data_IF_675811284689
#
_entry.id   IF_675811284689
#
_cell.length_a   1.000
_cell.length_b   1.000
_cell.length_c   1.000
_cell.angle_alpha   90.00
_cell.angle_beta   90.00
_cell.angle_gamma   90.00
#
_symmetry.space_group_name_H-M   'P 1'
#
loop_
_entity.id
_entity.type
_entity.pdbx_description
1 polymer ?
#
# COMPACT_ATOMS: atom_id res chain seq x y z
N UNK A 1 22.25 -19.94 -6.02
CA UNK A 1 21.49 -20.87 -4.98
C UNK A 1 21.34 -20.27 -3.97
N UNK A 2 19.94 -20.37 -3.14
CA UNK A 2 19.54 -19.27 -1.82
C UNK A 2 20.52 -20.18 -0.83
N UNK A 3 20.87 -18.99 0.00
CA UNK A 3 21.49 -19.85 1.09
C UNK A 3 20.69 -20.00 2.21
N UNK A 4 21.46 -20.86 3.08
CA UNK A 4 20.81 -21.67 4.06
C UNK A 4 21.73 -21.18 5.52
N UNK A 5 20.68 -20.42 6.04
CA UNK A 5 21.40 -20.53 7.69
C UNK A 5 20.86 -20.88 8.78
N UNK A 6 21.24 -21.17 9.99
CA UNK A 6 20.89 -21.29 11.14
C UNK A 6 20.26 -19.93 12.34
N UNK A 7 19.31 -19.61 12.78
CA UNK A 7 18.99 -18.75 13.19
C UNK A 7 20.07 -18.01 13.91
N UNK A 8 20.61 -18.80 15.02
CA UNK A 8 21.37 -18.19 15.70
C UNK A 8 22.66 -17.67 15.26
N UNK A 9 23.07 -17.84 13.77
CA UNK A 9 23.83 -17.17 12.93
C UNK A 9 23.86 -16.03 12.25
N UNK A 10 22.26 -15.65 12.26
CA UNK A 10 22.37 -14.31 11.00
C UNK A 10 21.51 -13.38 12.08
N UNK A 11 21.65 -12.18 12.05
CA UNK A 11 21.22 -11.38 12.48
C UNK A 11 20.07 -11.02 11.89
N UNK A 12 18.90 -10.55 13.04
CA UNK A 12 17.50 -10.01 12.06
C UNK A 12 17.79 -8.83 11.21
N UNK A 13 18.56 -7.83 11.66
CA UNK A 13 18.51 -6.36 10.60
C UNK A 13 19.29 -7.40 9.55
N UNK A 14 20.06 -8.06 9.23
CA UNK A 14 20.66 -8.43 7.69
C UNK A 14 19.56 -9.77 6.81
N UNK A 15 18.11 -10.29 7.67
CA UNK A 15 17.72 -11.04 7.32
C UNK A 15 16.77 -10.44 6.00
N UNK A 16 16.58 -9.31 5.58
CA UNK A 16 15.82 -8.30 4.77
C UNK A 16 16.32 -7.10 4.69
N UNK A 17 17.25 -6.92 3.25
CA UNK A 17 17.71 -6.10 3.25
C UNK A 17 16.92 -4.61 3.20
N UNK A 18 16.71 -3.72 4.48
CA UNK A 18 15.69 -2.67 4.24
C UNK A 18 16.33 -1.35 4.08
N UNK A 19 17.69 -1.09 3.93
CA UNK A 19 17.99 0.25 3.38
C UNK A 19 17.39 0.41 1.95
N UNK A 20 15.89 1.33 2.19
CA UNK A 20 16.06 2.22 1.29
C UNK A 20 16.04 3.46 0.92
N UNK A 21 17.60 3.67 1.49
CA UNK A 21 18.27 5.21 1.41
C UNK A 21 17.67 5.28 -0.11
N UNK A 22 17.23 6.51 -0.81
CA UNK A 22 17.85 6.88 -2.22
C UNK A 22 18.83 7.06 -2.33
N UNK A 23 20.12 6.70 -3.42
CA UNK A 23 21.00 7.44 -3.67
C UNK A 23 20.55 8.88 -3.63
N UNK A 24 21.74 9.66 -3.00
CA UNK A 24 21.88 11.44 -3.37
C UNK A 24 21.44 11.84 -5.09
N UNK A 25 21.69 11.10 -5.74
CA UNK A 25 21.50 11.36 -7.52
C UNK A 25 19.80 10.97 -7.47
N UNK A 26 18.97 10.44 -7.18
CA UNK A 26 17.38 10.22 -6.80
C UNK A 26 17.08 11.23 -6.41
N UNK A 27 17.42 11.62 -5.36
CA UNK A 27 17.23 12.62 -4.33
C UNK A 27 16.89 14.01 -5.06
N UNK A 28 18.31 14.13 -5.49
CA UNK A 28 18.50 15.49 -6.63
C UNK A 28 17.55 15.75 -8.02
N UNK A 29 17.33 14.25 -8.43
CA UNK A 29 16.65 14.14 -9.65
C UNK A 29 15.36 14.33 -8.99
N UNK A 30 14.57 13.70 -7.99
CA UNK A 30 13.10 14.02 -7.77
C UNK A 30 13.18 15.62 -7.71
N UNK A 31 14.01 15.84 -6.83
CA UNK A 31 13.68 17.72 -6.42
C UNK A 31 13.60 18.62 -7.82
N UNK A 32 14.26 18.08 -8.50
CA UNK A 32 14.59 18.77 -10.02
C UNK A 32 12.98 18.54 -10.82
N UNK A 33 12.87 17.54 -10.43
CA UNK A 33 11.36 17.04 -11.35
C UNK A 33 10.01 18.04 -10.52
N UNK A 34 10.40 17.71 -9.33
CA UNK A 34 8.56 18.80 -8.04
C UNK A 34 8.85 19.45 -8.63
N UNK A 35 10.02 20.56 -8.72
CA UNK A 35 10.72 22.04 -8.60
C UNK A 35 9.92 22.21 -10.47
N UNK A 36 10.28 21.37 -11.21
CA UNK A 36 9.86 21.93 -12.75
C UNK A 36 8.32 21.10 -12.49
N UNK A 37 7.46 20.74 -12.03
CA UNK A 37 6.29 20.59 -12.55
C UNK A 37 5.57 21.23 -11.72
N UNK A 38 5.80 21.98 -10.26
CA UNK A 38 6.03 23.11 -10.13
C UNK A 38 5.53 24.46 -10.89
N UNK A 39 6.75 24.71 -11.64
CA UNK A 39 6.97 25.76 -12.23
C UNK A 39 6.38 26.17 -13.90
N UNK A 40 6.18 24.75 -14.29
CA UNK A 40 5.55 24.72 -15.83
C UNK A 40 4.63 24.02 -15.98
N UNK A 41 3.78 23.51 -14.88
CA UNK A 41 2.39 22.30 -14.86
C UNK A 41 2.45 21.17 -16.10
N UNK A 42 1.53 21.44 -16.84
CA UNK A 42 1.04 20.47 -17.78
C UNK A 42 2.24 20.23 -18.71
N UNK A 43 3.38 21.47 -19.46
CA UNK A 43 4.05 21.11 -20.05
C UNK A 43 5.93 20.51 -19.73
N UNK A 44 5.95 20.72 -18.17
CA UNK A 44 6.62 19.85 -17.84
C UNK A 44 6.19 17.92 -17.91
N UNK A 45 4.62 18.16 -17.64
CA UNK A 45 4.40 16.40 -17.65
C UNK A 45 4.56 15.68 -19.25
N UNK A 46 4.20 16.79 -20.12
CA UNK A 46 4.24 16.32 -21.76
C UNK A 46 6.04 16.12 -22.37
N UNK A 47 6.69 16.97 -21.88
CA UNK A 47 8.44 16.45 -21.93
C UNK A 47 8.40 15.59 -21.47
N UNK A 48 8.38 15.24 -19.68
CA UNK A 48 8.71 14.11 -18.92
C UNK A 48 8.04 12.53 -19.38
N UNK A 49 6.36 12.91 -20.01
CA UNK A 49 6.14 11.65 -20.89
C UNK A 49 7.07 11.15 -21.94
N UNK A 50 7.15 12.67 -22.90
CA UNK A 50 8.09 12.14 -24.01
C UNK A 50 9.89 11.59 -23.65
N UNK A 51 9.88 12.09 -22.49
CA UNK A 51 11.75 11.84 -22.32
C UNK A 51 11.50 9.99 -21.89
N UNK A 52 10.31 9.81 -20.67
CA UNK A 52 10.88 8.65 -20.01
C UNK A 52 9.73 7.62 -20.30
N UNK A 53 8.67 7.89 -20.84
CA UNK A 53 7.82 7.12 -21.40
C UNK A 53 7.71 6.48 -23.05
N UNK A 54 8.61 7.68 -23.62
CA UNK A 54 8.49 7.33 -25.31
C UNK A 54 7.38 8.07 -25.57
N UNK A 55 6.43 8.28 -25.18
CA UNK A 55 4.88 8.77 -25.35
C UNK A 55 4.65 10.54 -25.86
N UNK A 56 4.27 10.86 -27.52
CA UNK A 56 4.30 11.64 -27.50
C UNK A 56 2.84 11.99 -27.34
N UNK A 57 2.51 12.87 -26.14
CA UNK A 57 1.34 13.43 -26.18
C UNK A 57 0.75 14.56 -26.64
N UNK A 58 0.08 15.04 -27.02
CA UNK A 58 -0.55 16.50 -26.64
C UNK A 58 -1.70 16.76 -25.62
N UNK A 59 -2.35 15.60 -25.19
CA UNK A 59 -2.94 15.96 -23.52
C UNK A 59 -2.59 14.50 -22.84
N UNK A 60 -2.55 15.20 -21.90
CA UNK A 60 -2.20 14.22 -20.09
C UNK A 60 -3.42 13.27 -19.68
N UNK A 61 -4.47 14.16 -19.94
CA UNK A 61 -5.85 13.83 -19.60
C UNK A 61 -6.31 12.14 -20.58
N UNK A 62 -6.62 11.05 -20.40
CA UNK A 62 -7.26 10.25 -20.85
C UNK A 62 -8.68 10.39 -21.47
N UNK A 63 -9.34 10.56 -22.31
CA UNK A 63 -10.79 10.68 -23.03
C UNK A 63 -11.78 9.68 -22.65
N UNK A 64 -12.85 9.89 -22.96
CA UNK A 64 -14.26 9.17 -22.26
C UNK A 64 -13.85 7.84 -23.90
N UNK A 65 -13.52 8.62 -24.90
CA UNK A 65 -13.42 7.29 -26.13
C UNK A 65 -12.44 6.58 -25.82
N UNK A 66 -11.12 6.77 -25.30
CA UNK A 66 -9.79 5.65 -25.27
C UNK A 66 -10.40 5.05 -24.53
N UNK A 67 -11.09 5.70 -23.09
CA UNK A 67 -11.84 4.71 -22.24
C UNK A 67 -12.73 3.58 -23.05
N UNK A 68 -13.83 4.06 -23.36
CA UNK A 68 -15.13 3.33 -24.03
C UNK A 68 -14.12 2.32 -25.26
N UNK A 69 -13.01 2.33 -26.42
CA UNK A 69 -12.99 1.81 -26.98
C UNK A 69 -11.98 0.26 -26.44
N UNK A 70 -11.23 1.40 -25.34
CA UNK A 70 -9.98 -0.44 -24.75
C UNK A 70 -11.19 -1.45 -24.13
N UNK A 71 -12.06 -0.63 -23.67
CA UNK A 71 -12.83 -1.54 -22.60
C UNK A 71 -13.89 -2.58 -23.38
N UNK A 72 -14.14 -2.21 -24.67
CA UNK A 72 -14.86 -3.04 -25.95
C UNK A 72 -14.02 -4.20 -26.70
N UNK A 73 -12.40 -3.35 -27.00
CA UNK A 73 -11.37 -4.26 -27.35
C UNK A 73 -11.10 -5.57 -26.66
N UNK A 74 -10.78 -5.07 -25.36
CA UNK A 74 -10.71 -5.97 -23.95
C UNK A 74 -12.07 -7.30 -23.91
N UNK A 75 -13.27 -6.58 -23.62
CA UNK A 75 -14.12 -7.38 -23.71
C UNK A 75 -14.50 -8.19 -25.12
N UNK A 76 -14.38 -7.95 -26.01
CA UNK A 76 -14.04 -9.09 -27.05
C UNK A 76 -13.23 -9.70 -27.55
N UNK A 77 -11.68 -9.18 -27.32
CA UNK A 77 -10.51 -10.35 -27.28
C UNK A 77 -10.69 -11.58 -26.07
N UNK A 78 -11.21 -10.92 -24.58
CA UNK A 78 -10.99 -11.46 -23.51
C UNK A 78 -12.16 -10.94 -22.46
N UNK A 79 -13.37 -11.72 -22.96
CA UNK A 79 -14.46 -11.40 -21.75
C UNK A 79 -14.33 -12.42 -20.56
N UNK A 80 -13.51 -13.34 -20.21
CA UNK A 80 -13.44 -14.01 -19.33
C UNK A 80 -12.49 -13.36 -18.47
N UNK A 81 -11.21 -12.67 -18.71
CA UNK A 81 -10.64 -11.79 -17.93
C UNK A 81 -11.35 -10.31 -17.61
N UNK A 82 -12.39 -9.98 -17.94
CA UNK A 82 -13.67 -9.02 -17.77
C UNK A 82 -14.43 -9.39 -16.84
N UNK A 83 -15.06 -10.44 -17.08
CA UNK A 83 -15.74 -11.30 -15.54
C UNK A 83 -14.60 -11.32 -14.64
N UNK A 84 -13.64 -12.11 -14.69
CA UNK A 84 -12.86 -11.95 -13.52
C UNK A 84 -12.18 -10.89 -12.86
N UNK A 85 -12.19 -10.03 -13.35
CA UNK A 85 -11.67 -7.77 -12.69
C UNK A 85 -13.28 -8.03 -12.18
N UNK A 86 -14.48 -8.21 -12.60
CA UNK A 86 -15.59 -7.72 -12.25
C UNK A 86 -15.61 -8.58 -10.76
N UNK A 87 -15.47 -9.84 -10.60
CA UNK A 87 -15.85 -10.78 -9.33
C UNK A 87 -14.54 -10.55 -8.30
N UNK A 88 -13.17 -10.11 -8.77
CA UNK A 88 -11.98 -9.70 -7.62
C UNK A 88 -12.75 -8.35 -7.38
N UNK A 89 -13.04 -7.70 -7.83
CA UNK A 89 -14.15 -6.30 -7.60
C UNK A 89 -14.90 -6.14 -6.97
N UNK A 90 -15.84 -7.17 -6.67
CA UNK A 90 -16.78 -7.45 -5.64
C UNK A 90 -16.53 -8.27 -4.46
N UNK A 91 -15.53 -9.05 -4.62
CA UNK A 91 -14.61 -9.63 -3.01
C UNK A 91 -13.86 -8.59 -2.60
N UNK A 92 -13.11 -7.67 -3.31
CA UNK A 92 -12.55 -6.11 -2.87
C UNK A 92 -13.38 -5.19 -2.26
N UNK A 93 -14.59 -5.20 -2.42
CA UNK A 93 -15.60 -4.32 -2.06
C UNK A 93 -16.26 -4.90 -1.01
N UNK A 94 -16.85 -6.58 -0.52
CA UNK A 94 -16.61 -7.21 0.46
C UNK A 94 -16.53 -6.92 1.53
N UNK A 95 -14.95 -7.26 1.16
CA UNK A 95 -13.89 -7.02 2.28
C UNK A 95 -13.70 -5.62 3.25
N UNK A 96 -13.82 -4.97 2.24
CA UNK A 96 -13.58 -3.51 2.83
C UNK A 96 -14.84 -2.87 3.34
N UNK A 97 -16.33 -2.95 2.55
CA UNK A 97 -17.27 -2.85 3.60
C UNK A 97 -16.99 -2.66 5.00
N UNK A 98 -16.54 -4.15 5.78
CA UNK A 98 -16.61 -4.43 6.97
C UNK A 98 -15.50 -3.69 7.85
N UNK A 99 -14.55 -2.84 7.11
CA UNK A 99 -13.65 -1.55 7.60
C UNK A 99 -14.44 -0.55 8.04
N UNK A 100 -15.91 -0.26 7.21
CA UNK A 100 -16.39 1.16 7.74
C UNK A 100 -16.67 1.33 9.17
N UNK A 101 -16.20 2.80 9.27
CA UNK A 101 -16.26 3.07 10.91
C UNK A 101 -18.00 3.60 10.87
N UNK A 102 -18.51 3.33 12.20
CA UNK A 102 -19.43 4.03 13.05
C UNK A 102 -18.90 5.56 13.98
N UNK A 103 -19.76 6.64 13.57
CA UNK A 103 -19.62 7.74 14.45
C UNK A 103 -20.42 6.94 16.00
N UNK A 104 -19.76 7.69 17.01
CA UNK A 104 -20.14 7.01 18.13
C UNK A 104 -20.06 9.18 18.81
N UNK A 105 -21.43 9.41 20.04
CA UNK A 105 -21.99 9.66 20.53
C UNK A 105 -21.56 9.65 22.36
N UNK A 106 -21.49 10.17 22.88
CA UNK A 106 -21.18 9.84 24.40
C UNK A 106 -22.38 11.17 25.37
N UNK A 107 -23.58 10.70 26.12
CA UNK A 107 -24.01 11.37 26.69
C UNK A 107 -24.39 11.21 27.93
N UNK A 108 -23.24 10.78 28.86
CA UNK A 108 -22.99 10.03 30.13
C UNK A 108 -22.83 11.46 31.32
N UNK A 109 -23.14 12.32 30.73
CA UNK A 109 -23.27 13.27 32.11
C UNK A 109 -23.93 14.49 31.27
N UNK A 110 -25.14 15.38 32.27
CA UNK A 110 -26.10 16.02 32.15
C UNK A 110 -25.65 17.23 31.53
N UNK A 111 -25.82 17.88 30.77
CA UNK A 111 -25.38 18.93 29.72
C UNK A 111 -24.20 18.61 28.93
N UNK A 112 -23.92 17.54 28.78
CA UNK A 112 -22.29 17.50 28.49
C UNK A 112 -22.48 16.19 26.69
N UNK A 113 -22.10 16.85 25.64
CA UNK A 113 -21.78 15.92 24.82
C UNK A 113 -20.67 15.89 23.89
N UNK A 114 -20.22 14.72 23.74
CA UNK A 114 -18.49 14.22 23.53
C UNK A 114 -19.04 13.39 21.98
N UNK A 115 -18.07 13.44 21.10
CA UNK A 115 -18.26 12.42 20.52
C UNK A 115 -17.06 12.46 18.80
N UNK A 116 -17.12 11.54 18.04
CA UNK A 116 -16.31 11.74 16.99
C UNK A 116 -16.96 11.16 15.91
N UNK A 117 -16.76 12.08 14.76
CA UNK A 117 -17.27 11.99 13.32
C UNK A 117 -16.06 11.62 12.56
N UNK A 118 -16.27 10.32 11.57
CA UNK A 118 -15.53 9.85 10.50
C UNK A 118 -16.52 10.83 9.07
N UNK A 119 -15.47 11.17 8.57
CA UNK A 119 -15.31 12.40 7.38
C UNK A 119 -14.31 11.54 6.37
N UNK A 120 -14.44 11.40 5.11
CA UNK A 120 -13.61 10.45 3.60
C UNK A 120 -13.37 11.98 3.61
N UNK A 121 -12.00 11.79 3.07
CA UNK A 121 -11.12 12.67 2.20
C UNK A 121 -12.06 13.02 1.05
N UNK A 122 -11.64 14.50 0.61
CA UNK A 122 -12.34 14.80 -0.30
C UNK A 122 -11.96 14.72 -1.96
N UNK A 123 -10.65 14.40 -1.88
CA UNK A 123 -9.80 13.73 -3.36
C UNK A 123 -8.67 12.78 -2.79
N UNK A 124 -8.56 11.77 -3.63
CA UNK A 124 -7.66 10.73 -3.43
C UNK A 124 -7.03 10.14 -4.76
N UNK A 125 -5.66 10.28 -4.99
CA UNK A 125 -4.90 10.37 -6.33
C UNK A 125 -4.39 8.67 -6.40
N UNK A 126 -4.45 7.98 -7.03
CA UNK A 126 -4.07 6.71 -7.06
C UNK A 126 -2.96 6.75 -8.47
N UNK A 127 -1.75 6.01 -7.94
CA UNK A 127 -0.80 5.60 -8.75
C UNK A 127 -0.41 4.38 -9.31
N UNK A 128 -0.78 4.28 -10.34
CA UNK A 128 -0.31 2.49 -10.93
C UNK A 128 0.72 3.04 -11.86
N UNK A 129 1.90 1.78 -11.63
CA UNK A 129 3.04 1.55 -11.95
C UNK A 129 2.24 1.47 -13.47
N UNK A 130 3.41 1.80 -14.57
CA UNK A 130 3.23 1.32 -16.07
C UNK A 130 4.70 0.55 -15.99
N UNK A 131 4.67 -0.01 -17.49
CA UNK A 131 6.35 -0.44 -18.07
C UNK A 131 6.18 -1.68 -18.55
N UNK A 132 6.88 -2.49 -17.60
CA UNK A 132 7.37 -4.05 -18.11
C UNK A 132 5.89 -5.08 -18.00
N UNK A 133 5.15 -4.82 -16.83
CA UNK A 133 3.99 -5.21 -16.67
C UNK A 133 2.60 -4.35 -16.32
N UNK A 134 1.55 -4.29 -16.28
CA UNK A 134 0.48 -3.50 -16.01
C UNK A 134 -0.13 -4.74 -14.78
N UNK A 135 -0.97 -3.60 -14.33
CA UNK A 135 -1.45 -3.81 -12.59
C UNK A 135 -2.91 -3.35 -12.63
N UNK A 136 -3.70 -4.17 -13.33
CA UNK A 136 -5.21 -3.75 -13.21
C UNK A 136 -5.59 -4.37 -11.64
N UNK A 137 -4.82 -5.10 -11.10
CA UNK A 137 -5.29 -5.44 -9.97
C UNK A 137 -5.02 -3.95 -8.23
N UNK A 138 -3.94 -3.50 -8.99
CA UNK A 138 -3.47 -2.05 -7.76
C UNK A 138 -5.08 -1.17 -8.31
N UNK A 139 -5.52 -1.26 -9.34
CA UNK A 139 -6.40 -0.23 -9.85
C UNK A 139 -7.76 -0.93 -9.13
N UNK A 140 -8.07 -2.00 -8.62
CA UNK A 140 -9.26 -2.28 -8.06
C UNK A 140 -8.89 -2.89 -6.48
N UNK A 141 -7.34 -2.60 -6.25
CA UNK A 141 -7.33 -2.68 -4.85
C UNK A 141 -6.91 -1.69 -3.87
N UNK A 142 -6.76 -0.03 -5.19
CA UNK A 142 -6.59 1.41 -4.68
C UNK A 142 -7.64 2.43 -4.68
N UNK A 143 -8.52 1.75 -5.59
CA UNK A 143 -9.79 2.69 -5.98
C UNK A 143 -10.99 2.09 -5.05
N UNK A 144 -11.43 0.68 -4.67
CA UNK A 144 -12.41 0.09 -4.46
C UNK A 144 -12.33 0.42 -2.94
N UNK A 145 -10.88 0.60 -2.04
CA UNK A 145 -11.82 1.14 -0.15
C UNK A 145 -11.54 2.87 -0.64
N UNK A 146 -11.03 3.62 -1.86
CA UNK A 146 -11.83 4.42 -1.49
C UNK A 146 -13.00 4.96 -1.87
N UNK A 147 -13.84 4.57 -2.56
CA UNK A 147 -14.69 4.26 -2.50
C UNK A 147 -15.73 3.51 -1.98
N UNK A 148 -15.52 2.81 -1.04
CA UNK A 148 -16.26 2.17 -0.03
C UNK A 148 -16.19 3.39 1.37
N UNK A 149 -14.74 3.74 1.45
CA UNK A 149 -14.98 5.24 2.56
C UNK A 149 -15.84 6.52 1.72
N UNK A 150 -16.66 6.43 1.01
CA UNK A 150 -16.92 7.59 0.30
C UNK A 150 -16.25 9.02 -0.27
N UNK A 151 -14.90 8.47 -0.89
CA UNK A 151 -14.03 9.61 -1.46
C UNK A 151 -15.01 10.27 -2.75
N UNK A 152 -15.12 11.29 -2.54
CA UNK A 152 -15.79 11.99 -3.46
C UNK A 152 -15.10 12.29 -5.19
N UNK A 153 -13.99 12.56 -5.48
CA UNK A 153 -13.21 12.42 -6.44
C UNK A 153 -12.15 11.87 -6.15
N UNK A 154 -11.69 10.45 -7.52
CA UNK A 154 -10.78 9.65 -7.51
C UNK A 154 -9.94 10.17 -8.71
N UNK A 155 -9.10 10.03 -8.69
CA UNK A 155 -7.86 10.64 -9.94
C UNK A 155 -6.74 9.72 -10.12
N UNK A 156 -6.63 8.58 -11.15
CA UNK A 156 -5.71 7.93 -11.30
C UNK A 156 -4.63 8.14 -12.07
N UNK A 157 -2.89 8.38 -12.08
CA UNK A 157 -2.33 8.40 -12.91
C UNK A 157 -1.73 7.43 -13.28
N UNK A 158 -1.02 6.96 -14.34
CA UNK A 158 -0.45 5.86 -15.23
C UNK A 158 0.10 5.91 -16.60
N UNK A 159 1.46 5.84 -16.64
CA UNK A 159 1.99 5.96 -17.58
C UNK A 159 1.74 5.39 -18.93
N UNK A 160 0.93 6.40 -20.20
CA UNK A 160 1.14 5.61 -21.45
C UNK A 160 2.32 4.69 -21.88
N UNK A 161 1.74 3.89 -22.91
CA UNK A 161 3.22 3.02 -23.86
C UNK A 161 3.43 4.19 -24.61
N UNK A 162 4.36 4.15 -25.45
CA UNK A 162 5.30 4.92 -26.65
C UNK A 162 4.19 5.20 -27.66
N UNK A 163 3.07 4.27 -28.26
CA UNK A 163 1.96 4.51 -28.20
C UNK A 163 1.11 5.28 -28.15
N UNK A 164 1.30 6.39 -26.65
CA UNK A 164 0.52 7.49 -26.45
C UNK A 164 -0.87 6.29 -25.48
N UNK A 165 -0.60 5.04 -25.56
CA UNK A 165 -2.24 4.53 -25.17
C UNK A 165 -2.15 3.84 -23.67
N UNK A 166 -2.82 4.32 -22.53
CA UNK A 166 -3.06 3.08 -21.53
C UNK A 166 -3.20 2.04 -22.18
N UNK A 167 -2.27 0.74 -21.05
CA UNK A 167 -3.08 -0.57 -21.58
C UNK A 167 -4.02 -0.60 -21.01
N UNK A 168 -5.23 -1.33 -22.10
CA UNK A 168 -6.71 -1.74 -22.19
C UNK A 168 -7.22 -2.52 -20.70
N UNK A 169 -6.54 -3.37 -19.95
CA UNK A 169 -6.99 -4.19 -18.76
C UNK A 169 -7.10 -3.00 -17.89
N UNK A 170 -5.72 -1.73 -17.58
CA UNK A 170 -5.61 -1.00 -16.65
C UNK A 170 -6.91 0.09 -16.55
N UNK A 171 -7.50 0.28 -17.88
CA UNK A 171 -8.91 1.13 -18.36
C UNK A 171 -10.26 0.29 -18.13
N UNK A 172 -10.01 -1.22 -18.05
CA UNK A 172 -11.42 -1.77 -18.04
C UNK A 172 -11.12 -1.74 -16.09
N UNK A 173 -10.12 -2.13 -15.79
CA UNK A 173 -9.98 -2.24 -14.45
C UNK A 173 -10.55 -0.96 -13.83
N UNK A 174 -10.43 0.72 -14.27
CA UNK A 174 -10.47 1.59 -13.73
C UNK A 174 -12.07 1.91 -14.11
N UNK A 175 -12.83 1.06 -15.19
CA UNK A 175 -14.18 1.56 -15.22
C UNK A 175 -14.90 0.88 -14.54
N UNK A 176 -14.60 -0.70 -13.99
CA UNK A 176 -15.34 -1.32 -13.39
C UNK A 176 -15.05 -0.57 -11.64
N UNK A 177 -14.06 -0.15 -11.23
CA UNK A 177 -13.49 0.67 -9.76
C UNK A 177 -14.04 2.01 -9.83
N UNK A 178 -14.71 2.42 -11.10
CA UNK A 178 -15.26 3.93 -11.10
C UNK A 178 -14.64 4.95 -10.34
N UNK A 179 -13.38 4.96 -11.19
CA UNK A 179 -12.40 5.75 -11.42
C UNK A 179 -12.97 7.11 -12.13
N UNK A 180 -12.86 8.03 -11.85
CA UNK A 180 -13.42 9.81 -11.54
C UNK A 180 -12.77 10.16 -13.27
N UNK A 181 -11.11 10.35 -12.85
CA UNK A 181 -10.50 10.88 -13.96
C UNK A 181 -9.39 10.35 -13.91
N UNK A 182 -8.49 9.92 -15.21
CA UNK A 182 -7.38 9.20 -15.60
C UNK A 182 -6.66 10.08 -16.37
N UNK A 183 -5.25 10.16 -15.94
CA UNK A 183 -4.07 10.33 -16.52
C UNK A 183 -3.05 9.79 -17.02
N UNK A 184 -2.42 10.03 -18.11
CA UNK A 184 -0.89 9.47 -19.04
C UNK A 184 -0.04 9.91 -18.45
N UNK A 185 0.29 9.87 -16.84
CA UNK A 185 1.41 10.40 -16.50
C UNK A 185 2.11 9.28 -15.54
N UNK A 186 3.27 8.96 -15.22
CA UNK A 186 4.36 8.26 -14.50
C UNK A 186 5.09 8.57 -13.87
N UNK A 187 5.80 7.96 -13.00
CA UNK A 187 7.15 8.70 -12.19
C UNK A 187 6.59 9.49 -11.23
N UNK A 188 8.05 10.34 -10.92
CA UNK A 188 7.90 11.29 -9.82
C UNK A 188 7.31 12.34 -10.24
N UNK A 189 7.03 12.78 -11.84
CA UNK A 189 6.45 13.99 -12.16
C UNK A 189 4.29 13.95 -12.17
N UNK A 190 4.31 12.44 -11.68
CA UNK A 190 2.90 12.07 -11.23
C UNK A 190 2.69 12.36 -10.28
N UNK A 191 3.82 12.11 -9.54
CA UNK A 191 3.29 12.49 -7.81
C UNK A 191 3.38 13.89 -7.48
N UNK A 192 4.24 14.72 -8.34
CA UNK A 192 4.32 15.94 -8.20
C UNK A 192 2.64 16.77 -8.49
N UNK A 193 2.67 16.29 -9.64
CA UNK A 193 1.01 16.86 -10.22
C UNK A 193 -0.13 16.46 -8.94
N UNK A 194 -0.26 15.29 -8.43
CA UNK A 194 -1.27 15.07 -7.70
C UNK A 194 -0.95 16.05 -6.35
N UNK A 195 0.33 15.91 -5.82
CA UNK A 195 0.76 16.76 -4.95
C UNK A 195 0.09 18.40 -4.99
N UNK A 196 0.21 19.04 -5.84
CA UNK A 196 0.36 20.45 -6.03
C UNK A 196 -0.35 20.90 -7.31
N UNK A 197 -1.02 19.84 -8.05
CA UNK A 197 -2.03 20.23 -9.09
C UNK A 197 -1.35 21.12 -10.41
N UNK A 198 -1.58 20.69 -10.96
CA UNK A 198 -1.62 21.68 -12.55
C UNK A 198 -2.41 21.84 -13.55
N UNK A 199 -2.64 22.71 -14.63
CA UNK A 199 -3.80 22.85 -15.62
C UNK A 199 -4.83 21.81 -15.75
N UNK A 200 -4.32 20.63 -15.84
CA UNK A 200 -5.11 19.23 -16.16
C UNK A 200 -5.13 18.30 -14.92
N UNK A 201 -4.14 18.08 -14.21
CA UNK A 201 -4.55 17.37 -13.13
C UNK A 201 -5.17 18.05 -11.66
N UNK A 202 -6.12 17.58 -11.24
CA UNK A 202 -6.19 18.46 -9.87
C UNK A 202 -5.57 17.93 -8.49
N UNK A 203 -4.95 19.25 -7.86
CA UNK A 203 -4.42 18.61 -6.34
C UNK A 203 -5.28 17.79 -5.53
N UNK A 204 -4.90 16.86 -4.78
CA UNK A 204 -5.48 15.47 -4.11
C UNK A 204 -5.05 15.67 -2.58
N UNK A 205 -5.99 14.97 -1.85
CA UNK A 205 -5.59 15.34 -0.53
C UNK A 205 -4.33 14.25 0.04
N UNK A 206 -4.61 12.45 -0.70
CA UNK A 206 -3.82 11.57 -0.07
C UNK A 206 -3.13 10.86 -1.47
N UNK A 207 -2.32 10.68 -1.88
CA UNK A 207 -1.54 9.63 -3.11
C UNK A 207 -1.18 8.23 -2.45
N UNK A 208 -2.15 6.98 -3.21
CA UNK A 208 -2.15 6.18 -2.96
C UNK A 208 -1.43 5.14 -3.95
N UNK A 209 -0.96 4.00 -3.79
CA UNK A 209 -0.82 3.02 -4.46
C UNK A 209 1.37 2.54 -4.80
N UNK A 210 1.52 1.93 -5.19
CA UNK A 210 3.05 1.30 -5.41
C UNK A 210 4.13 1.82 -6.47
N UNK A 211 5.32 2.32 -6.34
CA UNK A 211 5.97 2.91 -7.17
C UNK A 211 7.42 2.55 -7.40
N UNK A 212 8.27 2.69 -8.01
CA UNK A 212 9.54 2.48 -8.21
C UNK A 212 10.19 3.50 -7.08
N UNK A 213 11.73 3.45 -6.88
CA UNK A 213 12.41 4.43 -6.27
C UNK A 213 12.28 5.45 -6.45
N UNK A 214 11.88 6.26 -7.12
CA UNK A 214 11.82 7.82 -7.97
C UNK A 214 10.44 8.04 -7.31
N UNK A 215 9.21 7.34 -7.35
CA UNK A 215 7.97 7.22 -7.06
C UNK A 215 7.68 7.41 -5.58
N UNK A 216 8.37 5.91 -4.89
CA UNK A 216 8.91 6.46 -3.26
C UNK A 216 9.28 7.57 -2.94
N UNK A 217 10.57 8.19 -3.56
CA UNK A 217 10.97 9.42 -2.93
C UNK A 217 10.56 10.76 -3.24
N UNK A 218 9.28 10.88 -4.14
CA UNK A 218 8.94 11.78 -4.40
C UNK A 218 7.65 11.91 -3.82
N UNK A 219 6.75 10.64 -3.19
CA UNK A 219 5.72 10.55 -1.79
C UNK A 219 6.35 11.02 -0.96
N UNK A 220 7.50 10.28 -0.12
CA UNK A 220 8.09 10.78 0.72
C UNK A 220 8.51 12.62 0.88
N UNK A 221 8.87 13.07 -0.24
CA UNK A 221 9.32 14.59 -0.06
C UNK A 221 8.07 15.47 -0.32
N UNK A 222 6.74 14.91 -0.23
CA UNK A 222 5.42 15.82 -0.73
C UNK A 222 4.57 15.24 0.53
N UNK A 223 5.12 14.36 1.40
CA UNK A 223 4.65 14.18 2.68
C UNK A 223 4.26 15.20 3.45
N UNK A 224 3.51 15.62 3.83
CA UNK A 224 2.80 17.45 4.59
C UNK A 224 2.07 18.06 3.98
N UNK A 225 2.53 18.14 2.07
CA UNK A 225 2.01 18.94 1.71
C UNK A 225 0.84 17.81 1.47
N UNK A 226 0.55 16.49 0.75
CA UNK A 226 -0.09 15.62 1.01
C UNK A 226 -0.02 14.28 1.45
N UNK A 227 -1.32 13.55 2.17
CA UNK A 227 -1.15 12.41 2.36
C UNK A 227 -0.27 11.37 1.65
N UNK A 228 0.15 10.40 2.42
CA UNK A 228 0.56 9.23 1.33
C UNK A 228 0.06 8.08 2.26
N UNK A 229 -0.01 6.72 1.65
CA UNK A 229 -0.15 5.39 2.36
C UNK A 229 0.88 5.38 2.89
N UNK A 230 1.88 5.01 2.33
CA UNK A 230 3.22 4.31 2.80
C UNK A 230 4.68 4.81 2.03
N UNK A 231 5.81 4.23 2.30
CA UNK A 231 6.96 4.53 1.51
C UNK A 231 7.05 2.78 1.33
N UNK A 232 6.69 2.09 0.16
CA UNK A 232 7.13 0.69 -0.46
C UNK A 232 8.24 0.70 -0.61
N UNK A 233 8.97 -0.59 -0.43
CA UNK A 233 10.52 -0.93 -0.86
C UNK A 233 10.24 -2.05 -1.68
N UNK A 234 11.02 -2.64 -1.80
CA UNK A 234 11.15 -3.90 -2.94
C UNK A 234 10.22 -5.09 -2.15
N UNK A 235 9.30 -5.73 -2.97
CA UNK A 235 8.69 -6.85 -2.06
C UNK A 235 9.07 -7.88 -1.42
N UNK A 236 8.47 -8.46 -0.69
CA UNK A 236 8.77 -9.43 0.37
C UNK A 236 7.99 -10.74 1.05
N UNK A 237 8.49 -11.52 0.54
CA UNK A 237 7.55 -12.71 1.13
C UNK A 237 8.25 -13.54 2.33
N UNK A 238 7.42 -14.20 3.04
CA UNK A 238 8.33 -14.75 4.13
C UNK A 238 7.16 -16.31 4.06
N UNK A 239 7.71 -17.26 3.76
CA UNK A 239 7.08 -18.88 4.23
C UNK A 239 7.33 -19.22 5.69
N UNK A 240 6.27 -19.28 6.45
CA UNK A 240 6.85 -19.96 7.72
C UNK A 240 6.66 -21.06 7.36
N UNK A 241 7.25 -22.60 7.29
CA UNK A 241 6.70 -24.07 6.94
C UNK A 241 7.15 -24.63 7.74
N UNK A 242 6.73 -25.92 8.28
CA UNK A 242 7.02 -26.71 8.92
C UNK A 242 7.28 -28.26 8.12
N UNK A 243 7.89 -29.42 8.61
CA UNK A 243 8.23 -30.47 7.90
C UNK A 243 7.32 -31.31 6.88
N UNK A 244 5.67 -30.49 7.26
CA UNK A 244 4.69 -31.51 6.31
C UNK A 244 4.76 -30.56 4.95
N UNK A 245 4.90 -30.07 4.41
CA UNK A 245 4.66 -28.97 3.79
C UNK A 245 5.26 -29.46 2.38
N UNK A 246 5.03 -29.36 1.54
CA UNK A 246 5.28 -29.93 -0.19
C UNK A 246 6.15 -28.81 -0.65
N UNK A 247 7.24 -29.39 -0.38
CA UNK A 247 8.99 -28.39 -0.93
C UNK A 247 8.66 -27.90 -2.07
N UNK A 248 7.88 -28.43 -3.17
CA UNK A 248 7.18 -27.86 -4.65
C UNK A 248 6.71 -26.56 -4.59
N UNK A 249 5.08 -26.65 -3.37
CA UNK A 249 4.63 -25.36 -3.44
C UNK A 249 5.28 -24.23 -2.63
N UNK A 250 5.77 -24.14 -1.48
CA UNK A 250 6.59 -23.45 -0.82
C UNK A 250 7.58 -22.67 -1.67
N UNK A 251 8.41 -23.75 -2.52
CA UNK A 251 9.80 -23.56 -3.82
C UNK A 251 8.54 -22.01 -4.56
N UNK A 252 7.47 -22.65 -5.18
CA UNK A 252 6.77 -21.77 -6.29
C UNK A 252 6.35 -20.78 -4.88
N UNK A 253 5.97 -20.48 -4.12
CA UNK A 253 5.56 -19.31 -3.17
C UNK A 253 6.85 -18.02 -2.94
N UNK A 254 7.73 -18.80 -2.84
CA UNK A 254 9.05 -17.85 -2.81
C UNK A 254 9.24 -17.41 -4.53
N UNK A 255 9.12 -18.26 -5.43
CA UNK A 255 9.41 -17.61 -6.91
C UNK A 255 8.39 -16.08 -7.41
N UNK A 256 6.65 -16.62 -6.49
CA UNK A 256 6.14 -15.69 -7.09
C UNK A 256 6.64 -14.11 -6.74
N UNK A 257 7.04 -14.19 -5.73
CA UNK A 257 7.48 -12.87 -5.07
C UNK A 257 9.45 -12.52 -6.09
N UNK A 258 9.76 -14.00 -6.02
CA UNK A 258 11.33 -13.26 -6.46
C UNK A 258 11.07 -12.63 -8.28
N UNK A 259 10.16 -13.03 -8.95
CA UNK A 259 10.01 -12.53 -10.39
C UNK A 259 9.34 -11.44 -10.30
N UNK A 260 9.15 -10.57 -9.01
CA UNK A 260 8.93 -9.23 -9.46
C UNK A 260 9.57 -7.88 -9.73
N UNK A 261 10.77 -8.08 -8.96
CA UNK A 261 11.86 -7.69 -8.87
C UNK A 261 13.33 -8.14 -8.80
N UNK A 262 14.42 -7.44 -9.16
CA UNK A 262 15.80 -8.18 -8.37
C UNK A 262 15.91 -8.03 -7.10
N UNK A 263 15.36 -6.84 -6.73
CA UNK A 263 15.54 -6.38 -5.01
C UNK A 263 14.71 -7.07 -4.52
N UNK A 264 13.40 -7.63 -4.65
CA UNK A 264 12.54 -8.57 -4.34
C UNK A 264 13.46 -9.35 -3.43
N UNK A 265 12.61 -9.65 -1.93
CA UNK A 265 13.14 -10.57 -0.96
C UNK A 265 12.41 -11.97 -0.37
N UNK A 266 12.48 -12.97 -1.07
CA UNK A 266 11.74 -14.58 -0.36
C UNK A 266 12.71 -15.08 0.59
N UNK A 267 11.53 -15.03 1.77
CA UNK A 267 12.43 -15.84 2.68
C UNK A 267 11.25 -17.02 3.00
N UNK A 268 12.56 -18.28 3.45
CA UNK A 268 11.83 -19.49 4.20
C UNK A 268 12.57 -19.72 5.67
N UNK A 269 10.91 -19.72 6.36
CA UNK A 269 11.55 -20.00 7.95
C UNK A 269 10.90 -21.12 8.46
N UNK A 270 11.88 -22.36 8.44
CA UNK A 270 11.47 -23.42 9.17
C UNK A 270 11.99 -24.15 10.22
N UNK A 271 11.49 -25.30 11.26
CA UNK A 271 11.70 -26.05 12.01
C UNK A 271 12.51 -27.03 11.22
N UNK A 272 12.52 -27.40 9.66
CA UNK A 272 12.98 -28.66 9.30
C UNK A 272 13.97 -28.75 8.41
N UNK A 273 15.27 -29.24 8.40
CA UNK A 273 16.26 -28.72 7.36
C UNK A 273 15.96 -30.09 6.53
N UNK A 274 15.14 -31.01 6.61
CA UNK A 274 14.86 -31.70 5.42
C UNK A 274 13.75 -31.13 4.68
N UNK A 275 13.05 -30.35 4.52
CA UNK A 275 12.05 -29.44 4.34
C UNK A 275 13.05 -28.12 3.73
N UNK A 276 14.19 -27.36 4.38
CA UNK A 276 15.22 -26.55 3.43
C UNK A 276 15.62 -26.95 2.66
N UNK A 277 16.62 -28.35 2.54
CA UNK A 277 16.96 -28.76 1.40
C UNK A 277 16.22 -29.20 0.10
N UNK A 278 15.04 -29.30 0.57
CA UNK A 278 14.22 -29.90 -0.25
C UNK A 278 13.53 -29.21 -1.23
N UNK A 279 13.21 -27.78 -0.59
CA UNK A 279 12.67 -26.37 -1.23
C UNK A 279 14.33 -25.81 -1.87
N UNK A 280 15.84 -25.80 -1.44
CA UNK A 280 16.56 -25.21 -2.22
C UNK A 280 16.85 -25.97 -3.34
N UNK A 281 16.25 -27.62 -4.04
CA UNK A 281 16.46 -28.19 -4.57
C UNK A 281 15.25 -28.13 -5.68
N UNK A 282 14.24 -27.55 -5.01
CA UNK A 282 12.70 -27.50 -6.18
C UNK A 282 13.36 -25.74 -6.70
N UNK A 283 13.87 -25.07 -5.78
CA UNK A 283 13.72 -23.64 -6.55
C UNK A 283 15.22 -23.64 -7.81
N UNK A 284 15.91 -24.73 -7.84
CA UNK A 284 16.59 -25.56 -9.15
C UNK A 284 16.13 -25.56 -10.07
N UNK A 285 15.19 -26.57 -10.02
CA UNK A 285 14.55 -27.09 -10.55
C UNK A 285 13.10 -26.35 -11.05
N UNK A 286 12.35 -25.24 -10.55
CA UNK A 286 11.42 -24.27 -11.11
C UNK A 286 11.96 -22.61 -11.52
N UNK A 287 13.30 -22.83 -11.15
CA UNK A 287 13.74 -21.46 -12.01
C UNK A 287 13.63 -21.11 -13.16
N UNK A 288 14.54 -22.17 -14.00
CA UNK A 288 14.40 -22.16 -15.72
C UNK A 288 13.43 -22.16 -16.08
N UNK A 289 12.42 -22.58 -15.69
CA UNK A 289 10.82 -22.43 -16.61
C UNK A 289 10.14 -21.31 -16.48
N UNK A 290 10.34 -20.48 -15.76
CA UNK A 290 9.90 -19.06 -15.87
C UNK A 290 10.26 -17.77 -16.74
N UNK A 291 9.30 -17.59 -17.26
CA UNK A 291 9.65 -16.56 -18.49
C UNK A 291 10.59 -15.02 -17.50
N UNK A 292 10.55 -15.49 -16.64
CA UNK A 292 11.81 -14.23 -15.87
C UNK A 292 12.55 -14.87 -15.14
N UNK A 293 13.17 -15.80 -15.50
CA UNK A 293 14.21 -16.42 -14.66
C UNK A 293 15.22 -15.66 -14.19
N UNK A 294 15.96 -14.94 -15.05
CA UNK A 294 16.61 -14.10 -14.98
C UNK A 294 16.74 -13.11 -13.50
N UNK A 295 15.36 -13.00 -13.60
CA UNK A 295 14.74 -12.04 -12.46
C UNK A 295 14.66 -12.54 -11.35
N UNK A 296 14.39 -13.73 -11.08
CA UNK A 296 13.98 -14.53 -10.06
C UNK A 296 15.45 -15.24 -9.73
N UNK A 297 15.97 -15.49 -10.43
CA UNK A 297 17.21 -16.26 -10.11
C UNK A 297 18.55 -15.00 -9.89
N UNK A 298 18.15 -13.85 -10.26
CA UNK A 298 19.30 -12.50 -9.26
C UNK A 298 18.52 -12.44 -7.78
N UNK A 299 17.30 -12.52 -7.61
CA UNK A 299 16.73 -12.29 -6.44
C UNK A 299 16.50 -13.37 -5.56
N UNK A 300 16.60 -14.35 -5.77
CA UNK A 300 16.68 -15.87 -5.03
C UNK A 300 18.29 -15.86 -4.65
N UNK A 301 19.27 -15.48 -5.72
CA UNK A 301 20.73 -15.57 -5.08
C UNK A 301 21.43 -14.54 -4.56
N UNK A 302 20.84 -13.48 -4.71
CA UNK A 302 21.34 -12.18 -3.89
C UNK A 302 20.39 -11.55 -2.59
N UNK A 303 19.19 -11.94 -2.64
CA UNK A 303 18.55 -11.64 -1.32
C UNK A 303 17.78 -12.76 -0.46
N UNK A 304 17.06 -13.99 -1.23
CA UNK A 304 16.99 -14.94 -1.26
C UNK A 304 17.39 -15.89 0.10
N UNK A 305 16.78 -16.05 1.28
CA UNK A 305 17.33 -17.05 2.40
C UNK A 305 16.56 -17.85 2.98
N UNK A 306 16.81 -19.39 3.48
CA UNK A 306 16.11 -20.13 4.26
C UNK A 306 17.56 -20.00 5.80
N UNK A 307 16.20 -19.99 6.33
CA UNK A 307 16.48 -19.87 8.13
C UNK A 307 15.54 -20.81 8.33
N UNK A 308 16.92 -21.85 9.50
CA UNK A 308 16.38 -23.03 10.39
C UNK A 308 16.63 -22.60 11.55
N UNK A 309 15.83 -22.83 12.31
CA UNK A 309 14.91 -23.04 13.66
C UNK A 309 15.15 -24.21 14.41
N UNK A 310 15.17 -24.21 15.32
CA UNK A 310 15.48 -25.29 16.64
C UNK A 310 13.82 -26.39 16.62
N UNK A 311 12.73 -25.28 16.74
CA UNK A 311 11.89 -25.35 16.99
C UNK A 311 10.27 -24.22 16.31
N UNK A 312 8.81 -24.46 16.19
CA UNK A 312 8.09 -23.61 15.67
C UNK A 312 8.28 -22.43 16.25
N UNK A 313 8.22 -22.90 17.94
CA UNK A 313 8.41 -20.97 19.14
C UNK A 313 9.37 -20.33 18.43
N UNK A 314 10.94 -20.83 18.05
CA UNK A 314 11.89 -19.70 17.36
C UNK A 314 11.71 -19.15 15.93
N UNK A 315 10.78 -20.45 15.05
CA UNK A 315 10.13 -19.54 13.89
C UNK A 315 9.11 -18.87 14.07
N UNK A 316 7.99 -18.93 14.87
CA UNK A 316 7.36 -17.40 14.98
C UNK A 316 8.31 -15.94 15.55
N UNK A 317 9.58 -16.78 16.59
CA UNK A 317 10.13 -15.50 17.04
C UNK A 317 10.51 -14.93 15.64
N UNK A 318 11.37 -15.43 14.91
CA UNK A 318 12.02 -15.25 13.71
C UNK A 318 10.95 -14.33 13.13
N UNK A 319 9.81 -14.50 12.58
CA UNK A 319 8.78 -14.38 11.81
C UNK A 319 8.16 -12.86 12.62
N UNK A 320 8.13 -13.06 12.97
CA UNK A 320 7.90 -11.62 14.18
C UNK A 320 9.24 -10.05 14.55
N UNK A 321 10.55 -10.94 14.43
CA UNK A 321 11.42 -9.74 14.28
C UNK A 321 11.29 -9.51 12.79
N UNK A 322 11.43 -10.37 11.85
CA UNK A 322 11.28 -9.97 10.26
C UNK A 322 10.09 -8.91 9.89
N UNK A 323 9.08 -9.22 10.48
CA UNK A 323 7.69 -8.38 10.03
C UNK A 323 7.96 -8.52 8.77
N UNK A 324 7.11 -9.54 7.94
CA UNK A 324 7.15 -9.11 6.48
C UNK A 324 6.12 -8.88 5.75
N UNK A 325 6.53 -8.13 4.53
CA UNK A 325 4.65 -7.68 4.02
C UNK A 325 3.91 -8.92 3.66
N UNK A 326 4.42 -9.65 3.05
CA UNK A 326 3.74 -10.53 3.31
C UNK A 326 4.37 -12.06 3.95
N UNK A 327 3.04 -12.91 4.66
CA UNK A 327 3.52 -13.99 5.62
C UNK A 327 2.58 -15.29 5.26
N UNK A 328 3.17 -15.96 4.63
CA UNK A 328 2.63 -17.42 4.35
C UNK A 328 2.83 -18.14 5.76
N UNK A 329 1.81 -18.76 6.33
CA UNK A 329 2.25 -19.49 7.87
C UNK A 329 1.49 -21.53 6.72
N UNK A 330 2.36 -22.29 6.66
CA UNK A 330 2.28 -23.19 5.53
C UNK A 330 2.02 -24.24 7.20
N UNK A 331 1.79 -24.56 7.55
CA UNK A 331 0.98 -25.80 8.79
C UNK A 331 -0.09 -26.71 8.78
N UNK A 332 -0.23 -27.42 9.22
CA UNK A 332 -1.61 -27.88 9.62
C UNK A 332 -2.50 -27.70 10.17
N UNK A 333 -2.42 -26.66 11.29
CA UNK A 333 -3.28 -25.82 12.19
C UNK A 333 -2.66 -24.38 11.99
N UNK A 334 -2.99 -23.53 10.90
CA UNK A 334 -2.78 -22.23 10.63
C UNK A 334 -3.36 -21.46 12.10
N UNK A 335 -4.39 -21.63 12.62
CA UNK A 335 -5.27 -20.63 13.62
C UNK A 335 -4.44 -20.89 14.94
N UNK A 336 -4.00 -22.25 15.22
CA UNK A 336 -3.10 -22.23 16.04
C UNK A 336 -1.88 -21.08 16.33
N UNK A 337 -1.16 -20.82 15.08
CA UNK A 337 -0.07 -19.96 15.15
C UNK A 337 -0.97 -18.71 14.96
N UNK A 338 -1.80 -18.32 14.33
CA UNK A 338 -2.28 -17.08 14.09
C UNK A 338 -2.06 -16.03 14.81
N UNK A 339 -2.78 -16.57 15.91
CA UNK A 339 -2.97 -15.54 17.13
C UNK A 339 -1.28 -15.16 18.28
N UNK A 340 -0.53 -15.72 17.27
CA UNK A 340 0.97 -14.94 18.14
C UNK A 340 1.95 -14.62 17.03
N UNK A 341 1.14 -14.12 16.02
CA UNK A 341 2.14 -13.33 14.99
C UNK A 341 1.10 -11.54 14.89
N UNK A 342 2.83 -11.16 15.99
CA UNK A 342 2.21 -9.29 16.11
C UNK A 342 2.43 -8.64 14.94
N UNK A 343 3.37 -9.00 14.28
CA UNK A 343 4.22 -8.30 12.81
C UNK A 343 3.81 -9.11 11.41
N UNK A 344 3.08 -8.67 10.68
CA UNK A 344 2.44 -8.86 9.25
C UNK A 344 2.08 -8.03 8.53
N UNK A 345 2.35 -7.88 7.41
CA UNK A 345 1.30 -7.12 6.10
C UNK A 345 0.19 -7.88 6.05
N UNK A 346 0.18 -8.86 5.41
CA UNK A 346 -0.82 -9.61 5.03
C UNK A 346 -0.57 -11.36 5.91
N UNK A 347 -1.31 -11.87 5.96
CA UNK A 347 -1.11 -13.37 6.24
C UNK A 347 -2.32 -13.85 5.69
N UNK A 348 -1.99 -15.24 5.21
CA UNK A 348 -2.11 -16.28 4.45
C UNK A 348 -1.96 -17.65 4.91
N UNK A 349 -3.29 -18.30 5.53
CA UNK A 349 -3.69 -19.21 6.55
C UNK A 349 -3.83 -20.76 5.48
N UNK A 350 -2.45 -21.25 5.84
CA UNK A 350 -2.79 -23.05 5.54
C UNK A 350 -1.45 -23.10 4.04
N UNK A 351 -1.87 -24.50 3.74
CA UNK A 351 -0.90 -24.87 3.12
C UNK A 351 -1.95 -24.42 1.38
N UNK A 352 -3.13 -24.44 1.23
CA UNK A 352 -3.90 -24.08 -0.05
C UNK A 352 -3.87 -22.32 -0.17
N UNK A 353 -2.91 -21.59 0.12
CA UNK A 353 -3.35 -20.05 0.11
C UNK A 353 -2.40 -19.09 -0.21
N UNK A 354 -1.56 -19.27 -1.22
CA UNK A 354 -0.46 -18.83 -2.33
C UNK A 354 -0.79 -17.16 -1.75
N UNK A 355 0.43 -16.49 -1.82
CA UNK A 355 0.27 -15.33 -1.89
C UNK A 355 -0.36 -14.59 -3.15
N UNK A 356 -0.57 -15.33 -4.56
CA UNK A 356 -1.36 -14.62 -5.40
C UNK A 356 -2.81 -14.92 -5.40
N UNK A 357 -3.18 -15.79 -4.32
CA UNK A 357 -4.72 -15.40 -4.33
C UNK A 357 -5.37 -14.41 -3.08
N UNK A 358 -4.84 -13.98 -2.48
CA UNK A 358 -4.50 -12.12 -1.81
C UNK A 358 -4.27 -11.09 -2.65
N UNK A 359 -3.26 -11.49 -3.81
CA UNK A 359 -3.09 -10.41 -4.47
C UNK A 359 -4.12 -10.24 -5.76
N UNK A 360 -4.67 -11.20 -6.27
CA UNK A 360 -5.83 -10.50 -7.07
C UNK A 360 -7.13 -11.30 -6.82
N UNK A 361 -7.44 -12.22 -6.12
CA UNK A 361 -8.87 -12.40 -6.30
C UNK A 361 -9.61 -12.59 -4.56
N UNK A 362 -9.02 -12.61 -3.43
CA UNK A 362 -9.39 -12.75 -2.41
C UNK A 362 -10.02 -11.54 -1.64
N UNK A 363 -9.59 -10.69 -1.77
CA UNK A 363 -10.40 -9.58 -1.03
C UNK A 363 -9.27 -8.43 -0.47
N UNK A 364 -8.85 -9.10 0.47
CA UNK A 364 -8.01 -8.40 1.55
C UNK A 364 -7.02 -7.54 0.42
N UNK A 365 -6.16 -5.95 1.05
CA UNK A 365 -5.41 -5.22 -0.33
C UNK A 365 -4.06 -6.00 0.03
N UNK A 366 -3.70 -5.50 -1.24
CA UNK A 366 -2.09 -5.70 -1.50
C UNK A 366 -1.24 -4.60 -1.93
N UNK A 367 -1.73 -3.89 -1.16
CA UNK A 367 -1.11 -2.48 -1.14
C UNK A 367 -0.51 -2.52 0.06
N UNK A 368 0.67 -3.01 0.86
CA UNK A 368 0.99 -3.77 2.04
C UNK A 368 2.06 -2.86 2.50
N UNK A 369 2.43 -3.07 3.71
CA UNK A 369 3.79 -2.17 4.51
C UNK A 369 5.00 -3.12 3.91
N UNK A 370 6.44 -2.60 3.05
CA UNK A 370 7.26 -3.28 3.07
C UNK A 370 8.40 -2.84 4.34
N UNK A 371 9.54 -3.88 3.94
CA UNK A 371 10.93 -2.95 4.73
C UNK A 371 10.35 -3.18 6.20
N UNK A 372 9.84 -3.70 7.18
CA UNK A 372 9.60 -4.66 8.08
C UNK A 372 8.69 -3.44 8.54
N UNK A 373 7.89 -2.37 8.22
CA UNK A 373 7.12 -1.22 8.60
C UNK A 373 6.03 -1.64 8.99
N UNK A 374 5.58 -2.62 8.89
CA UNK A 374 4.68 -3.91 9.76
C UNK A 374 4.45 -4.00 10.82
N UNK A 375 5.09 -3.23 11.49
CA UNK A 375 4.96 -3.07 12.95
C UNK A 375 4.64 -1.75 13.66
N UNK A 376 4.09 -1.41 12.43
CA UNK A 376 3.33 0.27 12.63
C UNK A 376 2.33 0.71 11.44
N UNK A 377 2.62 0.20 10.53
CA UNK A 377 2.00 0.01 9.13
C UNK A 377 0.99 -0.96 9.18
N UNK A 378 -0.27 -0.59 8.39
CA UNK A 378 -1.10 -2.10 8.00
C UNK A 378 -1.43 -1.71 6.32
N UNK A 379 -2.44 -2.84 6.12
CA UNK A 379 -2.15 -2.65 4.38
C UNK A 379 -3.51 -1.60 4.10
N UNK A 380 -3.48 -1.35 2.50
CA UNK A 380 -4.35 0.04 2.75
C UNK A 380 -5.60 -0.48 2.67
N UNK A 381 -6.45 0.34 3.48
CA UNK A 381 -7.93 -0.13 3.59
C UNK A 381 -8.45 1.64 4.24
N UNK A 382 -9.88 1.04 4.05
CA UNK A 382 -11.22 2.65 4.31
C UNK A 382 -10.20 3.48 5.11
N UNK A 383 -9.26 3.14 6.19
CA UNK A 383 -8.69 3.93 7.22
C UNK A 383 -8.33 4.58 7.00
N UNK A 384 -7.25 4.74 5.74
CA UNK A 384 -6.61 5.42 4.72
C UNK A 384 -7.05 6.72 4.10
N UNK A 385 -8.69 6.63 3.85
CA UNK A 385 -9.24 7.66 2.63
C UNK A 385 -10.01 8.29 3.68
N UNK A 386 -10.54 8.25 5.32
CA UNK A 386 -11.01 9.06 6.57
C UNK A 386 -10.50 9.17 7.16
N UNK A 387 -11.15 10.88 7.71
CA UNK A 387 -10.38 11.34 8.64
C UNK A 387 -11.56 11.62 9.98
N UNK A 388 -10.99 11.58 11.44
CA UNK A 388 -12.03 11.52 12.32
C UNK A 388 -11.43 12.90 13.42
N UNK A 389 -12.67 13.36 13.04
CA UNK A 389 -12.46 14.84 13.69
C UNK A 389 -13.51 14.71 15.21
N UNK A 390 -12.95 15.12 15.92
CA UNK A 390 -13.87 15.25 17.79
C UNK A 390 -14.63 16.64 17.82
N UNK A 391 -15.94 16.22 18.37
CA UNK A 391 -16.67 17.34 18.72
C UNK A 391 -16.94 16.85 20.48
N UNK A 392 -17.08 18.46 20.31
CA UNK A 392 -17.41 18.49 21.68
C UNK A 392 -18.45 19.64 21.93
N UNK A 393 -19.21 19.50 22.97
CA UNK A 393 -21.13 20.32 23.15
C UNK A 393 -20.76 20.60 24.84
N UNK A 394 -21.05 21.57 25.36
CA UNK A 394 -21.68 21.60 27.31
C UNK A 394 -22.42 23.10 26.99
N UNK A 395 -23.31 22.97 27.69
CA UNK A 395 -24.16 23.67 28.04
C UNK A 395 -23.01 24.56 29.32
N UNK A 396 -24.18 25.41 29.24
CA UNK A 396 -23.46 26.60 30.11
C UNK A 396 -23.27 26.25 31.74
N UNK A 397 -24.48 25.75 32.19
CA UNK A 397 -24.40 25.09 33.34
C UNK A 397 -23.54 23.98 33.40
N UNK A 398 -22.81 22.97 32.95
CA UNK A 398 -21.90 22.09 32.70
C UNK A 398 -20.77 22.60 32.70
N UNK A 399 -20.60 23.80 31.82
CA UNK A 399 -19.23 24.32 31.58
C UNK A 399 -18.58 24.70 33.17
N UNK A 400 -20.08 26.01 33.69
CA UNK A 400 -20.01 26.53 34.99
C UNK A 400 -19.11 25.75 36.37
N UNK A 401 -19.53 24.38 36.31
CA UNK A 401 -19.41 23.27 37.05
C UNK A 401 -17.73 22.96 36.84
N UNK A 402 -17.06 23.08 35.45
CA UNK A 402 -15.46 22.64 35.57
C UNK A 402 -14.86 23.95 34.80
N UNK A 403 -15.09 25.10 35.21
CA UNK A 403 -14.64 26.43 34.72
C UNK A 403 -13.39 26.69 35.68
N UNK A 404 -13.19 26.69 37.14
CA UNK A 404 -12.47 26.52 37.88
C UNK A 404 -11.45 26.13 37.88
N UNK A 405 -11.51 24.20 37.23
CA UNK A 405 -10.34 23.78 36.71
C UNK A 405 -10.04 23.56 36.07
N UNK A 406 -10.48 24.43 34.99
CA UNK A 406 -9.59 24.87 33.55
C UNK A 406 -8.90 25.67 33.56
N UNK A 407 -9.23 26.61 34.25
CA UNK A 407 -8.65 28.17 34.51
C UNK A 407 -7.53 27.76 35.23
N UNK A 408 -7.55 26.99 36.45
CA UNK A 408 -6.41 26.65 36.98
C UNK A 408 -5.67 25.69 36.40
N UNK A 409 -5.76 24.86 35.72
CA UNK A 409 -4.75 24.16 34.98
C UNK A 409 -4.08 24.88 33.79
N UNK A 410 -4.71 25.73 33.35
CA UNK A 410 -4.67 27.22 32.18
C UNK A 410 -3.13 27.67 32.68
N UNK A 411 -3.46 28.29 34.19
CA UNK A 411 -2.99 28.71 34.71
C UNK A 411 -1.13 28.52 34.94
N UNK A 412 -1.26 27.01 35.43
CA UNK A 412 -0.17 26.51 35.94
C UNK A 412 0.89 26.15 34.38
N UNK A 413 0.09 25.96 33.31
CA UNK A 413 0.80 26.02 31.76
C UNK A 413 1.41 27.68 31.82
N UNK A 414 0.95 28.73 32.43
CA UNK A 414 1.58 30.01 32.05
C UNK A 414 0.58 30.74 30.66
N UNK A 415 -0.90 29.81 30.61
CA UNK A 415 -1.56 30.09 29.32
C UNK A 415 -2.63 30.89 30.03
N UNK A 416 -2.43 32.02 30.29
CA UNK A 416 -3.74 33.14 31.16
C UNK A 416 -4.95 33.32 29.82
N UNK A 417 -4.36 33.60 28.77
CA UNK A 417 -5.38 33.84 28.07
C UNK A 417 -6.70 32.37 27.41
N UNK A 418 -5.93 31.21 28.08
CA UNK A 418 -6.92 29.92 27.82
C UNK A 418 -7.69 30.16 29.08
N UNK A 419 -7.15 30.44 29.81
CA UNK A 419 -7.94 30.34 31.29
C UNK A 419 -9.05 31.58 31.26
N UNK A 420 -8.62 33.14 30.52
CA UNK A 420 -9.50 33.52 30.56
C UNK A 420 -10.72 33.81 29.76
N UNK A 421 -10.21 33.49 28.46
CA UNK A 421 -11.31 32.46 27.50
C UNK A 421 -12.86 31.30 28.30
N UNK A 422 -12.07 30.97 29.41
CA UNK A 422 -13.79 30.32 30.07
C UNK A 422 -14.50 30.98 30.93
N UNK A 423 -13.37 31.75 31.92
CA UNK A 423 -13.67 32.75 32.37
C UNK A 423 -14.85 33.59 32.32
N UNK A 424 -14.27 34.24 31.33
CA UNK A 424 -15.03 35.51 30.79
C UNK A 424 -16.41 34.97 30.57
N UNK A 425 -16.88 34.19 30.38
CA UNK A 425 -18.33 33.42 29.72
C UNK A 425 -19.11 33.69 30.83
N UNK A 426 -18.83 33.86 32.23
CA UNK A 426 -19.63 34.12 33.45
C UNK A 426 -19.19 34.91 34.07
N UNK A 427 -18.61 36.05 33.23
CA UNK A 427 -18.71 37.50 34.01
C UNK A 427 -19.47 38.24 33.50
N UNK A 428 -19.83 39.26 34.15
CA UNK A 428 -21.71 40.26 33.79
C UNK A 428 -21.03 41.05 32.58
N UNK A 429 -21.32 41.04 31.34
CA UNK A 429 -21.43 42.13 30.40
C UNK A 429 -21.15 43.34 30.89
#
# INVERSE_FOLDING_TARGET
MIRLYDFDEVKPEEILNRDIRAEADVEATVDAIIADVRARGDAALLDYAAKFDHAKLTSVQVTRQEIDEAFAQLDAQDPQFITTLKMAAENIRHFHEQQLHKNFVLTDKPGVVLGQKYTPIQRAGVYVPGGTAAYPSTVLMDVIPAKVAGVREIVMTTPAGADGKVNPGILAAAVIAGIDRIFKIGGAQAVAALAYGTESVPAVDKIVGPGNIYVATAKRKVFGKVGIDMIAGPSEILVLADGSCNPAWVAADLLSQAEHDRLATAVLVTDSRELAAAVQAELEVQIPQLPRAAIARESIDTNGKIIVTDDMEKTIEAVNIIAPEHLEICVDDPFAVLGRIENAGSIFLGKNVPEALGDYFAGPNHTLPTSGTARFSSPLGVDDFVKKSSFIYYTREALGQVQERIANFAEHEGLHAHAKSVTIRFEEP
#
